data_IF_015521284665
#
_entry.id   IF_015521284665
#
_cell.length_a   1.000
_cell.length_b   1.000
_cell.length_c   1.000
_cell.angle_alpha   90.00
_cell.angle_beta   90.00
_cell.angle_gamma   90.00
#
_symmetry.space_group_name_H-M   'P 1'
#
loop_
_entity.id
_entity.type
_entity.pdbx_description
1 polymer ?
#
# COMPACT_ATOMS: atom_id res chain seq x y z
N UNK A 1 26.86 -1.96 21.80
CA UNK A 1 28.78 -1.98 22.14
C UNK A 1 29.05 -1.44 20.70
N UNK A 2 30.24 -0.96 20.85
CA UNK A 2 31.06 -0.49 20.03
C UNK A 2 30.47 1.16 19.56
N UNK A 3 30.44 2.41 20.70
CA UNK A 3 32.19 2.89 20.84
C UNK A 3 31.98 3.90 19.77
N UNK A 4 31.77 5.49 20.29
CA UNK A 4 32.15 6.61 19.67
C UNK A 4 33.60 7.28 20.02
N UNK A 5 33.81 7.94 19.21
CA UNK A 5 35.65 8.42 19.31
C UNK A 5 34.91 10.04 19.61
N UNK A 6 35.41 10.39 20.00
CA UNK A 6 35.49 11.99 20.04
C UNK A 6 37.24 12.56 20.07
N UNK A 7 37.38 13.66 19.22
CA UNK A 7 38.62 14.11 18.77
C UNK A 7 38.37 15.86 19.60
N UNK A 8 39.10 16.19 20.67
CA UNK A 8 39.52 17.44 21.12
C UNK A 8 40.94 17.96 20.36
N UNK A 9 40.72 19.44 19.53
CA UNK A 9 41.91 20.08 19.35
C UNK A 9 41.97 21.20 20.24
N UNK A 10 43.31 21.43 20.82
CA UNK A 10 43.67 22.13 22.19
C UNK A 10 43.66 23.64 21.31
N UNK A 11 43.76 24.89 21.78
CA UNK A 11 44.34 25.98 21.92
C UNK A 11 45.87 26.07 21.74
N UNK A 12 46.56 26.34 21.34
CA UNK A 12 48.29 27.04 21.40
C UNK A 12 48.70 28.39 21.01
N UNK A 13 48.68 29.07 21.70
CA UNK A 13 49.21 30.84 21.47
C UNK A 13 51.16 31.07 21.90
N UNK A 14 51.45 31.29 20.83
CA UNK A 14 52.78 31.86 21.17
C UNK A 14 53.07 33.41 20.65
N UNK A 15 54.00 34.34 21.51
CA UNK A 15 53.78 35.33 21.60
C UNK A 15 55.56 35.60 20.87
N UNK A 16 55.61 36.91 20.33
CA UNK A 16 57.16 37.41 19.66
C UNK A 16 58.43 37.33 19.95
N UNK A 17 59.57 37.32 19.59
CA UNK A 17 60.37 38.22 20.10
C UNK A 17 61.08 39.22 18.92
N UNK A 18 61.30 40.70 18.80
CA UNK A 18 61.60 41.54 18.07
C UNK A 18 63.15 41.32 17.92
N UNK A 19 63.89 41.92 16.46
CA UNK A 19 65.75 41.84 16.86
C UNK A 19 65.67 42.92 15.87
N UNK A 20 66.29 44.29 15.87
CA UNK A 20 66.94 45.24 15.58
C UNK A 20 67.38 45.71 13.94
N UNK A 21 67.37 46.79 13.79
CA UNK A 21 67.83 46.98 12.65
C UNK A 21 69.23 48.10 12.43
N UNK A 22 70.10 47.14 11.20
CA UNK A 22 70.69 47.86 10.35
C UNK A 22 71.08 48.40 9.31
N UNK A 23 71.20 49.87 9.24
CA UNK A 23 70.92 50.56 7.77
C UNK A 23 71.97 50.52 6.73
N UNK A 24 72.17 49.90 6.06
CA UNK A 24 73.00 49.83 4.48
C UNK A 24 72.46 51.15 3.82
N UNK A 25 73.80 52.18 3.08
CA UNK A 25 73.09 53.79 2.49
C UNK A 25 73.11 53.26 1.04
N UNK A 26 72.03 54.39 0.54
CA UNK A 26 71.33 54.41 -0.83
C UNK A 26 72.47 54.81 -1.90
N UNK A 27 72.31 54.21 -3.16
CA UNK A 27 72.80 54.77 -3.92
C UNK A 27 71.22 55.82 -5.15
N UNK A 28 71.87 56.41 -5.51
CA UNK A 28 70.88 57.72 -6.35
C UNK A 28 69.99 57.24 -7.24
N UNK A 29 68.30 58.29 -7.03
CA UNK A 29 67.64 58.31 -8.10
C UNK A 29 67.74 58.70 -9.39
N UNK A 30 66.86 57.18 -10.31
CA UNK A 30 66.49 57.83 -11.06
C UNK A 30 65.15 57.58 -11.50
N UNK A 31 64.47 58.17 -11.96
CA UNK A 31 63.18 58.77 -12.72
C UNK A 31 62.49 57.35 -12.50
N UNK A 32 61.05 58.13 -12.26
CA UNK A 32 60.20 58.10 -11.93
C UNK A 32 59.44 57.32 -13.27
N UNK A 33 59.03 56.65 -13.71
CA UNK A 33 57.86 56.33 -14.74
C UNK A 33 56.53 56.30 -13.62
N UNK A 34 55.80 57.21 -14.55
CA UNK A 34 54.24 57.34 -13.99
C UNK A 34 53.46 56.04 -14.27
N UNK A 35 52.75 56.16 -12.89
CA UNK A 35 52.00 54.30 -13.33
C UNK A 35 50.73 54.17 -14.14
N UNK A 36 51.14 53.11 -14.97
CA UNK A 36 50.39 53.15 -15.99
C UNK A 36 48.71 52.88 -15.33
N UNK A 37 47.38 53.41 -15.75
CA UNK A 37 46.67 53.56 -15.52
C UNK A 37 45.89 52.81 -15.33
N UNK A 38 45.84 51.77 -13.92
CA UNK A 38 45.00 50.91 -14.18
C UNK A 38 43.66 50.83 -14.66
N UNK A 39 42.89 50.76 -15.74
CA UNK A 39 41.60 50.57 -16.18
C UNK A 39 40.69 49.96 -14.71
N UNK A 40 40.08 50.43 -13.89
CA UNK A 40 39.00 50.61 -13.32
C UNK A 40 38.04 50.54 -14.18
N UNK A 41 37.97 48.96 -14.52
CA UNK A 41 36.83 48.95 -15.55
C UNK A 41 35.53 48.99 -14.76
N UNK A 42 34.50 49.76 -14.49
CA UNK A 42 33.44 49.82 -13.21
C UNK A 42 32.33 48.48 -14.19
N UNK A 43 32.47 47.34 -12.86
CA UNK A 43 31.71 46.16 -13.47
C UNK A 43 30.02 46.60 -13.77
N UNK A 44 29.68 47.65 -13.73
CA UNK A 44 28.41 48.02 -13.77
C UNK A 44 28.45 48.15 -15.75
N UNK A 45 29.25 48.49 -16.32
CA UNK A 45 28.97 48.98 -17.80
C UNK A 45 29.18 47.45 -18.65
N UNK A 46 28.29 47.41 -20.09
CA UNK A 46 28.65 45.95 -20.62
C UNK A 46 29.49 46.31 -21.23
N UNK A 47 29.99 45.05 -21.55
CA UNK A 47 31.23 44.94 -21.99
C UNK A 47 31.00 43.53 -22.74
N UNK A 48 31.80 43.19 -23.92
CA UNK A 48 31.88 41.79 -25.14
C UNK A 48 32.59 40.81 -24.17
N UNK A 49 31.63 39.37 -24.44
CA UNK A 49 32.16 38.38 -23.40
C UNK A 49 33.09 37.30 -25.13
N UNK A 50 34.10 37.34 -24.56
CA UNK A 50 35.36 37.16 -25.18
C UNK A 50 35.03 35.98 -25.22
N UNK A 51 35.46 34.97 -24.07
CA UNK A 51 35.41 34.06 -24.15
C UNK A 51 34.58 33.47 -22.69
N UNK A 52 34.20 31.93 -23.29
CA UNK A 52 33.64 31.03 -21.89
C UNK A 52 34.00 29.66 -21.66
N UNK A 53 34.44 29.20 -20.28
CA UNK A 53 35.24 28.20 -20.10
C UNK A 53 34.10 27.84 -18.94
N UNK A 54 34.12 26.03 -18.76
CA UNK A 54 34.07 25.26 -18.24
C UNK A 54 34.88 24.04 -17.19
N UNK A 55 34.45 24.25 -16.15
CA UNK A 55 35.37 23.32 -14.82
C UNK A 55 34.59 22.83 -14.18
N UNK A 56 35.35 21.81 -14.00
CA UNK A 56 34.35 20.48 -12.68
C UNK A 56 33.18 19.54 -13.43
N UNK A 57 33.15 20.20 -14.28
CA UNK A 57 31.90 18.81 -15.17
C UNK A 57 32.65 17.50 -15.71
N UNK A 58 31.66 16.55 -15.37
CA UNK A 58 32.02 15.33 -15.73
C UNK A 58 31.25 14.29 -16.82
N UNK A 59 29.89 14.66 -16.70
CA UNK A 59 29.22 13.77 -17.46
C UNK A 59 28.69 14.87 -18.54
N UNK A 60 28.61 16.14 -18.48
CA UNK A 60 27.82 17.36 -19.35
C UNK A 60 29.64 17.86 -20.12
N UNK A 61 29.43 18.10 -21.53
CA UNK A 61 29.84 18.28 -22.34
C UNK A 61 29.95 20.19 -22.24
N UNK A 62 31.49 20.42 -21.78
CA UNK A 62 31.13 21.81 -21.64
C UNK A 62 30.61 23.25 -22.44
N UNK A 63 30.63 22.67 -24.19
CA UNK A 63 29.34 23.53 -24.83
C UNK A 63 28.17 23.50 -24.61
N UNK A 64 27.80 22.55 -23.90
CA UNK A 64 26.21 22.33 -23.47
C UNK A 64 26.01 23.13 -22.30
N UNK A 65 26.93 22.91 -21.60
CA UNK A 65 26.93 23.59 -20.03
C UNK A 65 27.02 25.43 -20.33
N UNK A 66 27.62 25.71 -21.42
CA UNK A 66 27.76 26.96 -22.00
C UNK A 66 26.47 27.51 -22.77
N UNK A 67 25.59 26.71 -23.20
CA UNK A 67 24.95 26.32 -24.28
C UNK A 67 23.24 27.03 -23.13
N UNK A 68 23.17 25.66 -22.29
CA UNK A 68 22.11 25.86 -20.90
C UNK A 68 22.72 27.48 -20.22
N UNK A 69 23.48 27.91 -19.91
CA UNK A 69 24.16 29.27 -18.95
C UNK A 69 22.94 30.65 -19.99
N UNK A 70 23.29 30.19 -21.69
CA UNK A 70 22.16 31.08 -22.39
C UNK A 70 23.16 32.69 -22.83
N UNK A 71 24.66 32.32 -22.20
CA UNK A 71 25.55 33.50 -22.29
C UNK A 71 26.40 32.52 -23.72
N UNK A 72 27.16 33.96 -24.91
CA UNK A 72 27.13 33.09 -26.01
C UNK A 72 28.64 34.75 -26.13
N UNK A 73 29.58 34.07 -26.88
CA UNK A 73 30.63 35.35 -27.27
C UNK A 73 30.35 36.25 -28.10
N UNK A 74 30.86 37.12 -27.78
CA UNK A 74 29.93 38.75 -28.11
C UNK A 74 29.22 39.26 -27.80
N UNK A 75 28.52 38.24 -26.77
CA UNK A 75 27.10 39.35 -25.95
C UNK A 75 28.08 40.56 -25.11
N UNK A 76 27.05 41.58 -25.23
CA UNK A 76 27.18 43.03 -23.98
C UNK A 76 26.74 41.95 -22.72
N UNK A 77 27.88 41.94 -21.48
CA UNK A 77 27.19 41.44 -20.46
C UNK A 77 27.65 42.09 -19.19
N UNK A 78 26.38 42.49 -18.30
CA UNK A 78 27.41 42.75 -17.03
C UNK A 78 26.98 41.80 -15.92
N UNK A 79 27.15 41.81 -14.67
CA UNK A 79 27.13 41.10 -13.75
C UNK A 79 25.82 40.68 -13.38
N UNK A 80 24.54 41.17 -14.06
CA UNK A 80 23.32 41.40 -13.45
C UNK A 80 23.19 39.73 -14.52
N UNK A 81 23.65 39.88 -15.84
CA UNK A 81 23.65 38.43 -16.52
C UNK A 81 24.20 37.27 -16.18
N UNK A 82 25.44 37.22 -15.30
CA UNK A 82 25.90 36.24 -14.86
C UNK A 82 25.33 35.81 -13.70
N UNK A 83 24.88 36.73 -12.59
CA UNK A 83 24.16 35.57 -11.93
C UNK A 83 22.60 35.59 -12.65
N UNK A 84 22.45 35.88 -13.37
CA UNK A 84 21.00 35.33 -14.31
C UNK A 84 21.57 33.85 -15.09
N UNK A 85 22.52 33.72 -15.86
CA UNK A 85 23.06 32.54 -16.16
C UNK A 85 23.08 31.68 -14.63
N UNK A 86 23.76 31.82 -14.01
CA UNK A 86 24.20 30.99 -12.46
C UNK A 86 23.21 30.43 -12.12
N UNK A 87 21.50 31.07 -11.75
CA UNK A 87 20.36 30.72 -11.44
C UNK A 87 19.54 30.19 -12.46
N UNK A 88 19.75 30.14 -13.71
CA UNK A 88 18.69 29.56 -14.68
C UNK A 88 20.04 27.81 -14.71
N UNK A 89 21.36 27.78 -14.68
CA UNK A 89 21.75 26.38 -14.44
C UNK A 89 21.62 25.67 -13.32
N UNK A 90 21.50 26.63 -11.98
CA UNK A 90 20.98 25.68 -10.62
C UNK A 90 19.72 25.39 -11.20
N UNK A 91 18.74 26.20 -11.26
CA UNK A 91 17.35 25.98 -11.91
C UNK A 91 17.03 24.45 -12.35
N UNK A 92 18.08 24.47 -13.40
CA UNK A 92 18.11 23.09 -14.23
C UNK A 92 17.92 21.95 -13.85
N UNK A 93 18.55 21.94 -12.06
CA UNK A 93 18.61 20.74 -11.71
C UNK A 93 19.57 19.56 -11.36
N UNK A 94 20.64 19.85 -12.56
CA UNK A 94 21.37 18.77 -12.61
C UNK A 94 22.79 19.47 -12.00
N UNK A 95 23.11 20.20 -11.52
CA UNK A 95 24.49 20.81 -10.55
C UNK A 95 24.02 21.05 -9.33
N UNK A 96 25.07 20.34 -8.50
CA UNK A 96 24.90 20.52 -6.88
C UNK A 96 25.26 22.18 -5.84
N UNK A 97 26.55 22.25 -7.08
CA UNK A 97 26.88 24.09 -7.10
C UNK A 97 27.26 24.46 -8.49
N UNK A 98 27.08 25.67 -8.58
CA UNK A 98 27.16 26.44 -10.28
C UNK A 98 27.77 27.96 -9.29
N UNK A 99 29.43 28.18 -9.68
CA UNK A 99 29.85 29.39 -9.51
C UNK A 99 30.37 29.97 -10.68
N UNK A 100 31.03 31.03 -10.45
CA UNK A 100 31.65 31.83 -11.88
C UNK A 100 32.52 32.64 -11.07
N UNK A 101 33.50 33.20 -12.22
CA UNK A 101 34.67 34.00 -12.61
C UNK A 101 34.60 34.67 -13.36
N UNK A 102 34.75 35.65 -13.22
CA UNK A 102 34.78 36.79 -14.59
C UNK A 102 35.90 37.56 -14.76
N UNK A 103 37.04 38.09 -15.76
CA UNK A 103 37.82 39.41 -15.60
C UNK A 103 37.84 40.08 -16.87
N UNK A 104 38.76 40.89 -16.86
CA UNK A 104 38.67 42.44 -18.49
C UNK A 104 39.75 41.83 -18.79
N UNK A 105 39.48 40.86 -20.24
CA UNK A 105 40.62 40.75 -20.96
C UNK A 105 42.08 42.12 -21.52
N UNK A 106 42.99 41.87 -20.94
CA UNK A 106 43.77 42.99 -21.15
C UNK A 106 44.29 43.28 -22.55
N UNK A 107 43.97 44.60 -22.49
CA UNK A 107 44.39 45.18 -24.37
C UNK A 107 42.61 44.86 -25.14
N UNK A 108 41.87 44.46 -24.62
CA UNK A 108 40.78 44.25 -25.16
C UNK A 108 39.52 45.11 -24.18
N UNK A 109 38.44 45.66 -24.76
CA UNK A 109 37.00 46.00 -23.93
C UNK A 109 36.14 44.72 -23.84
N UNK A 110 36.44 43.63 -22.84
CA UNK A 110 36.26 42.29 -23.43
C UNK A 110 36.03 41.65 -21.70
N UNK A 111 35.22 40.74 -21.67
CA UNK A 111 35.12 40.13 -20.56
C UNK A 111 35.68 38.19 -20.81
N UNK A 112 36.46 37.88 -19.96
CA UNK A 112 36.46 36.16 -20.21
C UNK A 112 35.67 35.91 -18.59
N UNK A 113 34.97 34.69 -18.70
CA UNK A 113 34.32 33.89 -17.79
C UNK A 113 34.56 32.75 -18.03
N UNK A 114 34.78 31.62 -16.54
CA UNK A 114 34.35 30.67 -16.17
C UNK A 114 33.40 29.98 -15.62
N UNK A 115 32.78 29.14 -15.93
CA UNK A 115 31.91 28.27 -15.21
C UNK A 115 32.52 27.38 -14.51
N UNK A 116 32.26 27.34 -12.70
CA UNK A 116 33.12 26.38 -11.70
C UNK A 116 31.83 25.52 -11.45
N UNK A 117 31.27 24.11 -11.95
CA UNK A 117 30.22 23.39 -11.51
C UNK A 117 30.76 22.36 -11.25
N UNK A 118 29.59 21.88 -10.37
CA UNK A 118 29.66 20.24 -9.43
C UNK A 118 28.42 19.29 -10.22
N UNK A 119 28.68 18.13 -10.58
CA UNK A 119 27.29 18.30 -10.96
C UNK A 119 26.72 16.78 -10.60
N UNK A 120 25.43 16.55 -10.04
CA UNK A 120 24.42 16.10 -10.40
C UNK A 120 24.79 14.26 -10.58
N UNK A 121 24.91 13.69 -9.26
CA UNK A 121 25.10 12.19 -9.86
C UNK A 121 23.62 11.34 -10.54
N UNK A 122 24.31 10.62 -11.29
CA UNK A 122 23.21 9.98 -12.39
C UNK A 122 22.95 9.13 -12.13
N UNK A 123 22.14 8.33 -10.83
CA UNK A 123 22.33 7.04 -9.83
C UNK A 123 21.06 6.02 -10.46
N UNK A 124 20.03 6.78 -10.59
CA UNK A 124 18.55 5.61 -10.27
C UNK A 124 18.43 5.22 -11.60
N UNK A 125 18.04 4.47 -12.02
CA UNK A 125 17.25 3.61 -13.01
C UNK A 125 16.17 4.37 -13.51
N UNK A 126 15.38 4.44 -14.20
CA UNK A 126 14.21 4.85 -14.87
C UNK A 126 13.36 3.25 -15.59
N UNK A 127 11.72 4.13 -15.07
CA UNK A 127 10.49 2.99 -15.50
C UNK A 127 9.71 3.90 -15.93
N UNK A 128 8.81 3.60 -17.31
CA UNK A 128 7.24 4.24 -17.02
C UNK A 128 6.44 3.23 -16.97
N UNK A 129 5.04 3.85 -15.78
CA UNK A 129 4.23 2.89 -14.99
C UNK A 129 2.89 3.45 -15.56
N UNK A 130 2.31 2.22 -16.46
CA UNK A 130 0.58 2.75 -16.41
C UNK A 130 0.71 3.96 -17.62
N UNK A 131 1.50 3.96 -18.43
CA UNK A 131 2.01 4.84 -19.88
C UNK A 131 1.64 3.80 -20.87
N UNK A 132 0.11 3.92 -21.56
CA UNK A 132 -0.17 3.26 -22.57
C UNK A 132 0.36 3.54 -24.20
N UNK A 133 1.72 3.41 -24.17
CA UNK A 133 2.85 3.81 -25.71
C UNK A 133 3.89 2.55 -25.42
N UNK A 134 4.15 2.47 -26.36
CA UNK A 134 5.58 1.69 -26.72
C UNK A 134 6.63 2.19 -25.88
N UNK A 135 7.33 1.84 -24.85
CA UNK A 135 8.22 2.13 -24.10
C UNK A 135 9.35 2.37 -25.20
N UNK A 136 9.78 1.50 -26.23
CA UNK A 136 11.13 2.03 -26.90
C UNK A 136 10.86 2.94 -27.59
N UNK A 137 9.64 3.74 -28.14
CA UNK A 137 9.22 4.95 -28.98
C UNK A 137 9.18 5.67 -27.84
N UNK A 138 8.98 6.00 -26.81
CA UNK A 138 9.14 7.22 -25.58
C UNK A 138 10.48 6.99 -25.06
N UNK A 139 11.43 5.98 -25.18
CA UNK A 139 12.77 6.32 -24.92
C UNK A 139 13.66 6.96 -26.25
N UNK A 140 13.30 6.34 -27.54
CA UNK A 140 13.68 7.00 -28.74
C UNK A 140 13.68 8.80 -28.54
N UNK A 141 12.39 9.08 -28.08
CA UNK A 141 11.60 10.43 -28.24
C UNK A 141 12.89 11.07 -26.90
N UNK A 142 12.74 10.50 -25.95
CA UNK A 142 13.63 11.32 -24.94
C UNK A 142 14.98 11.53 -25.11
N UNK A 143 15.61 10.40 -25.99
CA UNK A 143 16.51 10.51 -26.32
C UNK A 143 17.15 11.44 -27.53
N UNK A 144 16.06 12.02 -28.10
CA UNK A 144 16.07 12.82 -29.21
C UNK A 144 15.96 14.39 -28.56
N UNK A 145 14.91 14.36 -27.46
CA UNK A 145 14.70 15.68 -26.84
C UNK A 145 15.32 16.23 -25.82
N UNK A 146 15.75 15.37 -25.13
CA UNK A 146 16.55 15.17 -23.67
C UNK A 146 17.82 14.79 -24.11
N UNK A 147 19.42 15.93 -23.61
CA UNK A 147 20.72 15.49 -24.08
C UNK A 147 20.81 14.67 -22.49
N UNK A 148 20.63 14.80 -21.69
CA UNK A 148 20.81 14.32 -20.42
C UNK A 148 20.49 12.92 -20.56
N UNK A 149 18.86 12.51 -21.18
CA UNK A 149 18.30 11.03 -21.24
C UNK A 149 20.19 9.62 -21.56
N UNK A 150 20.21 9.31 -20.38
CA UNK A 150 20.71 8.25 -20.10
C UNK A 150 20.04 7.28 -19.48
N UNK A 151 20.86 5.81 -19.25
CA UNK A 151 20.28 4.24 -18.35
C UNK A 151 19.60 4.70 -17.32
N UNK A 152 20.35 6.11 -16.20
CA UNK A 152 19.68 6.51 -15.05
C UNK A 152 20.10 7.89 -14.94
N UNK A 153 19.33 8.56 -14.43
CA UNK A 153 18.73 10.25 -14.27
C UNK A 153 19.20 10.42 -12.54
N UNK A 154 19.04 11.90 -12.42
CA UNK A 154 19.37 12.22 -11.48
C UNK A 154 17.86 12.66 -10.80
N UNK A 155 17.09 12.11 -9.70
CA UNK A 155 15.73 12.60 -9.01
C UNK A 155 16.03 13.95 -8.34
N UNK A 156 16.41 14.94 -9.73
CA UNK A 156 15.94 16.45 -8.92
C UNK A 156 14.70 16.74 -9.51
N UNK A 157 14.09 17.23 -8.40
CA UNK A 157 12.51 17.73 -9.17
C UNK A 157 12.51 18.63 -10.46
N UNK A 158 13.25 19.66 -11.02
CA UNK A 158 13.76 20.47 -12.09
C UNK A 158 13.56 19.42 -13.34
N UNK A 159 14.56 18.17 -12.61
CA UNK A 159 14.65 17.07 -13.56
C UNK A 159 13.80 16.14 -14.10
N UNK A 160 12.90 15.90 -13.27
CA UNK A 160 11.85 15.33 -13.00
C UNK A 160 10.36 15.45 -14.12
N UNK A 161 10.35 17.13 -13.46
CA UNK A 161 9.57 18.04 -14.26
C UNK A 161 9.66 17.84 -15.97
N UNK A 162 11.09 18.33 -16.33
CA UNK A 162 10.89 18.26 -17.83
C UNK A 162 11.13 16.83 -17.97
N UNK A 163 11.70 16.00 -17.74
CA UNK A 163 10.93 14.36 -18.25
C UNK A 163 9.73 14.80 -18.40
N UNK A 164 9.16 14.79 -17.40
CA UNK A 164 7.89 14.76 -17.61
C UNK A 164 7.07 15.21 -18.77
N UNK A 165 7.26 16.37 -19.08
CA UNK A 165 6.85 17.26 -20.22
C UNK A 165 6.92 16.95 -21.55
N UNK A 166 8.08 16.35 -21.63
CA UNK A 166 8.72 15.52 -22.95
C UNK A 166 7.79 14.37 -22.83
N UNK A 167 7.33 13.55 -21.98
CA UNK A 167 7.08 13.00 -22.17
C UNK A 167 5.11 12.86 -22.48
N UNK A 168 4.63 14.11 -22.08
CA UNK A 168 3.53 14.78 -22.48
C UNK A 168 3.20 15.00 -23.52
N UNK A 169 4.46 15.31 -24.13
CA UNK A 169 4.34 16.20 -25.63
C UNK A 169 4.07 14.91 -26.33
N UNK A 170 5.13 14.29 -26.17
CA UNK A 170 5.34 12.81 -26.65
C UNK A 170 3.86 12.18 -26.90
N UNK A 171 3.10 11.92 -25.80
CA UNK A 171 1.64 11.16 -25.53
C UNK A 171 0.81 11.82 -26.49
N UNK A 172 0.74 13.50 -26.24
CA UNK A 172 0.12 14.43 -26.79
C UNK A 172 0.28 14.33 -28.70
N UNK A 173 1.79 14.29 -29.22
CA UNK A 173 1.89 13.60 -30.48
C UNK A 173 1.01 12.58 -30.99
N UNK A 174 0.96 11.61 -29.96
CA UNK A 174 -0.06 9.88 -30.26
C UNK A 174 -1.50 10.08 -30.37
N UNK A 175 -2.03 11.49 -30.17
CA UNK A 175 -3.59 11.59 -30.19
C UNK A 175 -3.73 11.16 -28.37
N UNK A 176 -2.94 10.68 -27.34
CA UNK A 176 -3.23 10.61 -26.67
C UNK A 176 -3.01 11.07 -24.89
N UNK A 177 -3.37 12.75 -24.75
CA UNK A 177 -2.17 13.73 -24.20
C UNK A 177 -3.25 12.62 -22.85
N UNK A 178 -1.86 13.19 -21.70
CA UNK A 178 -1.89 12.29 -19.97
C UNK A 178 -0.93 12.93 -19.76
N UNK A 179 -1.26 13.60 -18.19
CA UNK A 179 -0.65 14.40 -17.11
C UNK A 179 0.41 13.27 -16.57
N UNK A 180 1.42 14.03 -17.04
CA UNK A 180 2.84 12.80 -15.69
C UNK A 180 3.41 13.47 -14.58
N UNK A 181 3.68 12.50 -13.98
CA UNK A 181 4.67 13.21 -12.67
C UNK A 181 6.20 11.62 -12.90
N UNK A 182 7.03 12.63 -12.55
CA UNK A 182 8.33 11.62 -12.09
C UNK A 182 8.36 11.75 -10.69
N UNK A 183 8.41 10.35 -9.90
CA UNK A 183 8.90 10.08 -8.30
C UNK A 183 9.67 9.15 -8.15
N UNK A 184 10.70 9.31 -7.31
CA UNK A 184 11.55 8.33 -6.53
C UNK A 184 10.85 7.25 -5.67
N UNK A 185 11.11 5.80 -6.14
CA UNK A 185 10.34 4.47 -5.81
C UNK A 185 10.90 3.52 -5.51
N UNK A 186 11.23 2.75 -4.25
CA UNK A 186 11.25 1.18 -4.77
C UNK A 186 10.62 0.30 -5.23
N UNK A 187 11.56 -0.16 -6.02
CA UNK A 187 11.37 -1.57 -6.52
C UNK A 187 10.64 -2.72 -6.08
N UNK A 188 10.31 -3.77 -6.56
CA UNK A 188 10.15 -4.74 -5.48
C UNK A 188 11.02 -5.86 -4.92
N UNK A 189 12.36 -5.00 -5.33
CA UNK A 189 13.66 -5.46 -4.51
C UNK A 189 14.23 -4.43 -3.55
N UNK A 190 13.44 -3.41 -3.52
CA UNK A 190 14.12 -2.36 -2.44
C UNK A 190 14.96 -1.10 -3.25
N UNK A 191 15.10 -1.37 -4.32
CA UNK A 191 16.18 -0.25 -4.86
C UNK A 191 15.34 0.66 -5.44
N UNK A 192 15.79 1.76 -5.35
CA UNK A 192 15.08 3.25 -6.04
C UNK A 192 15.32 3.68 -7.35
N UNK A 193 14.06 3.53 -7.85
CA UNK A 193 14.19 4.18 -9.24
C UNK A 193 13.21 5.63 -9.22
N UNK A 194 13.31 5.93 -10.87
CA UNK A 194 12.68 7.36 -11.19
C UNK A 194 11.48 5.99 -11.42
N UNK A 195 10.37 6.56 -11.59
CA UNK A 195 8.96 6.53 -12.23
C UNK A 195 8.24 7.61 -12.60
N UNK A 196 8.37 7.25 -13.84
CA UNK A 196 7.23 8.20 -14.52
C UNK A 196 6.02 7.67 -14.78
N UNK A 197 4.86 8.18 -13.97
CA UNK A 197 3.10 7.52 -14.07
C UNK A 197 2.39 8.66 -13.95
N UNK A 198 1.50 8.55 -14.88
CA UNK A 198 0.38 9.21 -14.67
C UNK A 198 -0.09 9.96 -13.40
N UNK A 199 0.05 11.32 -13.52
CA UNK A 199 -0.73 11.97 -12.23
C UNK A 199 -2.16 11.42 -11.85
N UNK A 200 -3.04 10.87 -12.86
CA UNK A 200 -4.38 10.73 -12.20
C UNK A 200 -4.33 9.44 -13.22
N UNK A 201 -5.22 7.80 -12.37
CA UNK A 201 -5.00 6.84 -13.09
C UNK A 201 -6.77 7.14 -12.69
N UNK A 202 -7.41 6.27 -13.96
CA UNK A 202 -8.73 6.43 -14.07
C UNK A 202 -9.49 5.24 -13.08
N UNK A 203 -10.62 5.22 -12.41
CA UNK A 203 -11.51 4.76 -12.06
C UNK A 203 -11.95 3.67 -13.08
N UNK A 204 -12.46 2.18 -12.62
CA UNK A 204 -13.29 1.46 -13.41
C UNK A 204 -15.07 1.75 -13.49
N UNK A 205 -14.96 2.82 -14.17
CA UNK A 205 -16.58 2.87 -14.35
C UNK A 205 -17.63 1.82 -14.45
N UNK A 206 -16.97 0.88 -15.49
CA UNK A 206 -17.76 -0.35 -16.00
C UNK A 206 -17.05 -1.20 -16.54
N UNK A 207 -17.25 -2.42 -16.02
CA UNK A 207 -16.70 -4.27 -16.90
C UNK A 207 -17.76 -5.14 -17.49
N UNK A 208 -17.20 -5.20 -18.59
CA UNK A 208 -17.88 -6.34 -19.22
C UNK A 208 -17.27 -7.33 -19.91
N UNK A 209 -17.96 -8.17 -20.68
CA UNK A 209 -17.33 -9.50 -20.76
C UNK A 209 -17.77 -9.84 -22.17
N UNK A 210 -17.14 -11.25 -23.01
CA UNK A 210 -17.48 -11.40 -24.07
C UNK A 210 -16.83 -12.47 -24.18
N UNK A 211 -17.24 -13.14 -25.43
CA UNK A 211 -16.66 -14.80 -25.63
C UNK A 211 -17.27 -15.83 -24.45
N UNK A 212 -18.22 -15.40 -23.70
CA UNK A 212 -18.48 -16.20 -22.53
C UNK A 212 -20.21 -17.06 -22.96
N UNK A 213 -20.07 -18.38 -22.50
CA UNK A 213 -21.15 -19.05 -23.07
C UNK A 213 -21.74 -20.06 -22.69
N UNK A 214 -21.10 -20.17 -21.15
CA UNK A 214 -21.54 -21.41 -20.64
C UNK A 214 -21.99 -20.49 -18.73
N UNK A 215 -21.61 -19.48 -18.56
CA UNK A 215 -21.64 -18.30 -17.75
C UNK A 215 -22.62 -16.86 -18.42
N UNK A 216 -23.55 -16.73 -17.64
CA UNK A 216 -24.22 -15.16 -18.31
C UNK A 216 -23.31 -13.84 -18.11
N UNK A 217 -23.95 -13.04 -18.70
CA UNK A 217 -23.01 -11.58 -18.86
C UNK A 217 -23.41 -11.20 -17.31
N UNK A 218 -24.56 -11.19 -16.55
CA UNK A 218 -24.99 -10.78 -15.47
C UNK A 218 -24.81 -11.40 -14.43
N UNK A 219 -24.03 -12.84 -14.46
CA UNK A 219 -23.90 -13.10 -13.29
C UNK A 219 -21.97 -12.63 -13.09
N UNK A 220 -21.06 -12.51 -14.53
CA UNK A 220 -19.78 -12.23 -13.96
C UNK A 220 -19.85 -10.57 -13.96
N UNK A 221 -20.67 -10.24 -14.32
CA UNK A 221 -20.73 -8.79 -13.86
C UNK A 221 -20.89 -8.90 -12.29
N UNK A 222 -21.98 -9.38 -11.78
CA UNK A 222 -22.46 -9.60 -9.96
C UNK A 222 -21.10 -9.75 -9.46
N UNK A 223 -20.21 -10.88 -10.08
CA UNK A 223 -19.20 -11.66 -9.29
C UNK A 223 -18.14 -10.16 -9.36
N UNK A 224 -17.51 -9.59 -10.61
CA UNK A 224 -17.00 -8.38 -10.17
C UNK A 224 -17.01 -7.29 -9.34
N UNK A 225 -18.39 -6.89 -9.28
CA UNK A 225 -19.14 -5.58 -9.19
C UNK A 225 -18.26 -4.93 -7.98
N UNK A 226 -18.37 -5.59 -7.05
CA UNK A 226 -18.11 -4.92 -5.88
C UNK A 226 -16.25 -4.93 -5.23
N UNK A 227 -15.91 -5.99 -6.20
CA UNK A 227 -14.34 -5.47 -6.48
C UNK A 227 -13.43 -4.52 -7.33
N UNK A 228 -14.17 -4.32 -8.24
CA UNK A 228 -13.84 -3.96 -9.76
C UNK A 228 -14.23 -2.35 -9.85
N UNK A 229 -15.63 -2.30 -9.36
CA UNK A 229 -16.16 -0.71 -10.36
C UNK A 229 -15.62 -0.01 -9.04
N UNK A 230 -15.15 1.14 -9.14
CA UNK A 230 -14.64 2.48 -8.46
C UNK A 230 -13.06 1.93 -8.10
N UNK A 231 -12.45 0.96 -8.51
CA UNK A 231 -11.08 0.99 -8.49
C UNK A 231 -10.13 1.75 -9.17
N UNK A 232 -9.11 1.77 -8.77
CA UNK A 232 -8.01 2.65 -9.42
C UNK A 232 -8.05 1.11 -11.07
N UNK A 233 -7.98 1.75 -11.86
CA UNK A 233 -7.49 0.48 -12.86
C UNK A 233 -5.48 0.91 -13.64
N UNK A 234 -5.03 -0.20 -13.47
CA UNK A 234 -4.10 -0.75 -14.12
C UNK A 234 -4.33 -2.00 -14.49
N UNK A 235 -3.45 -2.24 -15.49
CA UNK A 235 -3.79 -3.69 -16.27
C UNK A 235 -3.81 -5.02 -15.36
N UNK A 236 -1.92 -4.55 -14.37
CA UNK A 236 -1.75 -5.67 -13.53
C UNK A 236 -3.14 -5.87 -12.02
N UNK A 237 -3.60 -4.95 -11.83
CA UNK A 237 -4.47 -4.76 -10.77
C UNK A 237 -5.96 -5.30 -10.89
N UNK A 238 -5.90 -5.39 -12.50
CA UNK A 238 -7.79 -5.23 -12.56
C UNK A 238 -7.58 -7.06 -13.20
N UNK A 239 -6.66 -7.61 -13.33
CA UNK A 239 -5.94 -8.62 -13.30
C UNK A 239 -6.13 -9.93 -12.71
N UNK A 240 -5.53 -9.44 -11.51
CA UNK A 240 -5.77 -9.19 -10.46
C UNK A 240 -7.95 -9.74 -9.37
N UNK A 241 -7.78 -8.60 -9.88
CA UNK A 241 -9.79 -8.81 -9.75
C UNK A 241 -10.37 -9.93 -10.33
N UNK A 242 -10.00 -9.82 -11.31
CA UNK A 242 -10.32 -11.30 -12.50
C UNK A 242 -9.85 -12.92 -11.98
N UNK A 243 -8.98 -12.99 -11.59
CA UNK A 243 -8.35 -13.99 -11.17
C UNK A 243 -9.33 -14.29 -9.69
N UNK A 244 -9.47 -13.37 -8.64
CA UNK A 244 -10.11 -13.63 -7.34
C UNK A 244 -11.76 -13.44 -7.24
N UNK A 245 -12.50 -12.90 -8.38
CA UNK A 245 -13.68 -12.53 -8.57
C UNK A 245 -14.31 -13.43 -9.72
N UNK A 246 -13.60 -13.52 -10.75
CA UNK A 246 -14.63 -14.13 -11.55
C UNK A 246 -14.15 -15.71 -11.76
N UNK A 247 -12.53 -15.69 -11.93
CA UNK A 247 -12.04 -17.23 -12.43
C UNK A 247 -13.16 -18.42 -11.14
N UNK A 248 -12.87 -18.20 -10.03
CA UNK A 248 -14.11 -18.81 -9.18
C UNK A 248 -15.49 -19.01 -9.43
N UNK A 249 -15.68 -18.34 -9.98
CA UNK A 249 -17.37 -18.61 -11.01
C UNK A 249 -17.23 -19.68 -11.63
N UNK A 250 -16.10 -19.55 -12.64
CA UNK A 250 -15.89 -20.91 -13.86
C UNK A 250 -15.09 -21.58 -13.19
N UNK A 251 -14.47 -21.81 -12.20
CA UNK A 251 -13.92 -23.35 -11.49
C UNK A 251 -15.17 -23.75 -10.70
N UNK A 252 -16.20 -23.38 -10.14
CA UNK A 252 -16.99 -23.84 -9.47
C UNK A 252 -18.49 -24.91 -10.60
N UNK A 253 -18.06 -24.24 -11.82
CA UNK A 253 -18.41 -25.10 -12.95
C UNK A 253 -17.51 -25.93 -13.96
N UNK A 254 -16.39 -26.31 -13.12
CA UNK A 254 -15.82 -27.04 -13.62
C UNK A 254 -14.59 -26.80 -14.72
N UNK A 255 -14.56 -25.30 -14.97
CA UNK A 255 -14.23 -24.29 -15.88
C UNK A 255 -12.46 -24.27 -15.60
N UNK A 256 -11.63 -25.32 -15.55
CA UNK A 256 -10.06 -25.29 -14.45
C UNK A 256 -9.30 -24.60 -15.33
N UNK A 257 -9.53 -23.92 -16.76
CA UNK A 257 -8.77 -23.70 -17.73
C UNK A 257 -9.11 -22.24 -18.25
N UNK A 258 -9.83 -21.72 -17.77
CA UNK A 258 -10.41 -20.04 -17.83
C UNK A 258 -9.82 -19.45 -17.95
N UNK A 259 -9.28 -18.54 -18.97
CA UNK A 259 -8.51 -17.10 -18.82
C UNK A 259 -9.13 -16.43 -19.61
N UNK A 260 -8.30 -14.94 -19.48
CA UNK A 260 -8.68 -13.40 -19.78
C UNK A 260 -7.83 -13.18 -20.60
N UNK A 261 -7.96 -13.33 -22.10
CA UNK A 261 -6.63 -13.01 -23.22
C UNK A 261 -6.34 -11.98 -23.07
N UNK A 262 -7.53 -10.68 -23.74
CA UNK A 262 -7.63 -9.58 -23.61
C UNK A 262 -8.45 -8.88 -23.02
N UNK A 263 -7.81 -7.88 -22.65
CA UNK A 263 -8.53 -6.91 -21.83
C UNK A 263 -8.59 -5.63 -23.30
N UNK A 264 -9.84 -4.99 -23.34
CA UNK A 264 -9.95 -3.48 -24.33
C UNK A 264 -9.76 -2.63 -23.09
N UNK A 265 -9.61 -1.71 -23.11
CA UNK A 265 -10.19 -0.31 -21.92
C UNK A 265 -10.28 0.67 -23.17
N UNK A 266 -11.48 1.76 -23.12
CA UNK A 266 -12.22 2.50 -23.26
C UNK A 266 -12.84 3.65 -22.41
N UNK A 267 -12.36 5.12 -22.74
CA UNK A 267 -13.28 5.82 -21.61
C UNK A 267 -14.53 5.66 -21.21
N UNK A 268 -15.22 5.91 -20.79
CA UNK A 268 -16.50 5.77 -19.92
C UNK A 268 -17.49 6.90 -20.67
N UNK A 269 -18.36 6.91 -21.70
CA UNK A 269 -19.42 8.26 -22.06
C UNK A 269 -19.60 8.84 -21.36
N UNK A 270 -20.33 8.54 -20.03
CA UNK A 270 -21.40 9.11 -18.99
C UNK A 270 -21.01 9.50 -17.45
N UNK A 271 -19.69 8.96 -17.54
CA UNK A 271 -18.76 8.82 -16.53
C UNK A 271 -17.18 9.29 -16.47
N UNK A 272 -16.41 9.68 -15.46
CA UNK A 272 -15.53 9.73 -15.18
C UNK A 272 -14.87 8.01 -14.84
N UNK A 273 -14.17 7.61 -15.78
CA UNK A 273 -13.53 6.27 -15.64
C UNK A 273 -13.43 5.79 -16.72
N UNK A 274 -13.10 3.94 -16.94
CA UNK A 274 -12.99 3.75 -18.07
C UNK A 274 -13.75 2.29 -18.05
N UNK A 275 -14.53 1.67 -19.38
CA UNK A 275 -15.15 0.42 -19.88
C UNK A 275 -14.18 -0.36 -19.53
N UNK A 276 -13.98 -1.85 -19.31
CA UNK A 276 -13.09 -2.25 -19.06
C UNK A 276 -14.19 -3.63 -19.93
N UNK A 277 -13.45 -3.88 -21.05
CA UNK A 277 -13.79 -5.12 -21.93
C UNK A 277 -13.36 -6.07 -22.16
N UNK A 278 -13.71 -7.41 -20.91
CA UNK A 278 -12.91 -8.37 -21.09
C UNK A 278 -13.36 -9.59 -21.81
N UNK A 279 -12.27 -10.06 -22.89
CA UNK A 279 -12.47 -11.34 -23.49
C UNK A 279 -12.69 -12.56 -22.73
N UNK A 280 -12.83 -13.85 -22.70
CA UNK A 280 -13.59 -15.22 -21.69
C UNK A 280 -13.00 -16.29 -23.02
N UNK A 281 -11.96 -16.79 -22.29
CA UNK A 281 -11.99 -18.03 -22.69
C UNK A 281 -12.19 -19.49 -21.89
N UNK A 282 -13.14 -19.80 -21.96
CA UNK A 282 -13.89 -21.02 -20.87
C UNK A 282 -13.05 -21.98 -20.79
N UNK A 283 -12.52 -22.24 -21.97
CA UNK A 283 -11.65 -23.56 -22.17
C UNK A 283 -12.60 -24.91 -22.06
N UNK A 284 -11.85 -26.00 -21.88
CA UNK A 284 -12.73 -27.43 -21.71
C UNK A 284 -13.71 -27.06 -19.81
N UNK A 285 -14.68 -28.23 -19.50
CA UNK A 285 -15.02 -28.51 -18.48
C UNK A 285 -14.12 -30.11 -17.97
N UNK A 286 -13.81 -30.00 -16.72
CA UNK A 286 -12.87 -30.91 -15.79
C UNK A 286 -14.15 -31.90 -15.14
N UNK A 287 -13.35 -32.96 -15.05
CA UNK A 287 -14.42 -33.82 -14.07
C UNK A 287 -13.70 -34.64 -12.87
N UNK A 288 -14.38 -34.70 -11.65
CA UNK A 288 -13.38 -34.31 -10.33
C UNK A 288 -13.27 -36.04 -10.52
N UNK A 289 -11.65 -36.65 -10.83
CA UNK A 289 -11.54 -37.57 -10.54
C UNK A 289 -11.50 -38.56 -9.42
N UNK A 290 -10.63 -38.29 -8.46
CA UNK A 290 -10.56 -38.53 -7.15
C UNK A 290 -9.96 -37.32 -6.13
N UNK A 291 -10.29 -37.79 -4.71
CA UNK A 291 -10.08 -36.89 -3.91
C UNK A 291 -9.46 -37.75 -2.24
N UNK A 292 -8.23 -36.95 -2.31
CA UNK A 292 -7.28 -38.26 -0.87
C UNK A 292 -7.19 -37.27 0.06
N UNK A 293 -7.72 -37.58 1.01
CA UNK A 293 -7.35 -37.08 2.49
C UNK A 293 -5.82 -37.26 2.82
N UNK A 294 -4.89 -36.26 2.88
CA UNK A 294 -3.52 -36.39 3.06
C UNK A 294 -3.48 -35.95 4.81
N UNK A 295 -1.97 -36.36 5.76
CA UNK A 295 -1.61 -35.97 7.15
C UNK A 295 -1.89 -36.87 8.05
N UNK A 296 -1.81 -36.52 9.29
CA UNK A 296 -1.74 -37.86 10.06
C UNK A 296 -3.21 -38.07 11.12
N UNK A 297 -4.44 -37.58 10.15
CA UNK A 297 -5.24 -38.71 10.49
C UNK A 297 -6.01 -39.19 9.28
N UNK A 298 -4.98 -39.61 8.06
CA UNK A 298 -5.54 -40.34 7.02
C UNK A 298 -6.49 -41.59 6.83
N UNK A 299 -6.26 -42.03 7.78
CA UNK A 299 -6.87 -43.52 8.00
C UNK A 299 -8.50 -43.34 8.04
N UNK A 300 -9.07 -41.93 8.36
CA UNK A 300 -10.57 -42.10 9.11
C UNK A 300 -11.60 -41.71 7.44
N UNK A 301 -12.18 -42.82 7.10
CA UNK A 301 -12.60 -43.11 6.06
C UNK A 301 -13.99 -41.99 6.18
N UNK A 302 -14.46 -41.89 7.20
CA UNK A 302 -15.42 -40.92 7.54
C UNK A 302 -15.08 -39.41 7.51
N UNK A 303 -13.79 -39.17 7.09
CA UNK A 303 -13.47 -37.31 6.95
C UNK A 303 -13.83 -37.76 5.47
N UNK A 304 -13.67 -38.93 4.68
CA UNK A 304 -13.81 -38.07 3.07
C UNK A 304 -15.32 -38.49 2.77
N UNK A 305 -16.18 -39.36 3.87
CA UNK A 305 -17.63 -38.78 3.52
C UNK A 305 -18.33 -37.76 3.88
N UNK A 306 -17.80 -36.80 5.31
CA UNK A 306 -17.96 -36.19 5.60
C UNK A 306 -17.69 -34.62 4.69
N UNK A 307 -16.49 -35.12 3.86
CA UNK A 307 -16.34 -33.70 3.16
C UNK A 307 -17.32 -33.73 1.42
N UNK A 308 -18.36 -34.74 1.58
CA UNK A 308 -19.47 -34.93 0.14
C UNK A 308 -19.45 -34.48 -0.74
N UNK A 309 -18.07 -34.95 -1.68
CA UNK A 309 -17.35 -34.95 -2.98
C UNK A 309 -17.93 -35.78 -3.72
N UNK A 310 -18.19 -35.36 -4.99
CA UNK A 310 -18.89 -35.96 -6.24
C UNK A 310 -17.78 -35.79 -6.94
N UNK A 311 -17.20 -37.68 -7.17
CA UNK A 311 -16.38 -38.05 -7.81
C UNK A 311 -17.09 -38.45 -9.22
N UNK A 312 -16.48 -38.45 -10.20
CA UNK A 312 -16.74 -38.66 -11.98
C UNK A 312 -18.06 -37.57 -12.22
N UNK A 313 -17.90 -36.66 -11.84
CA UNK A 313 -19.20 -35.38 -11.40
C UNK A 313 -18.14 -34.53 -12.25
N UNK A 314 -18.44 -33.58 -12.42
CA UNK A 314 -18.17 -31.91 -12.74
C UNK A 314 -17.32 -31.35 -11.70
N UNK A 315 -15.98 -31.07 -12.27
CA UNK A 315 -15.00 -30.37 -10.87
C UNK A 315 -15.61 -29.21 -10.34
N UNK A 316 -16.34 -29.40 -9.32
CA UNK A 316 -16.83 -27.78 -8.95
C UNK A 316 -16.28 -27.76 -7.66
N UNK A 317 -15.15 -26.72 -7.92
CA UNK A 317 -14.04 -26.20 -7.01
C UNK A 317 -14.72 -25.99 -5.65
N UNK A 318 -15.98 -25.35 -5.93
CA UNK A 318 -16.47 -24.36 -4.74
C UNK A 318 -16.83 -25.57 -3.78
N UNK A 319 -17.52 -26.66 -4.32
CA UNK A 319 -18.46 -27.50 -3.55
C UNK A 319 -16.70 -28.09 -3.05
N UNK A 320 -15.94 -28.33 -3.62
CA UNK A 320 -14.12 -29.27 -2.55
C UNK A 320 -13.71 -28.30 -1.60
N UNK A 321 -13.86 -26.64 -1.73
CA UNK A 321 -13.37 -26.08 -0.72
C UNK A 321 -14.45 -26.03 0.24
N UNK A 322 -15.70 -26.10 -0.05
CA UNK A 322 -16.83 -26.00 1.42
C UNK A 322 -16.54 -27.43 1.72
N UNK A 323 -16.17 -28.45 1.33
CA UNK A 323 -16.08 -29.83 1.74
C UNK A 323 -14.58 -30.02 2.85
N UNK A 324 -13.92 -29.35 2.47
CA UNK A 324 -12.52 -29.25 3.27
C UNK A 324 -12.75 -28.14 4.31
N UNK A 325 -13.49 -27.11 4.27
CA UNK A 325 -14.43 -26.04 5.50
C UNK A 325 -14.97 -27.27 6.69
N UNK A 326 -16.11 -28.39 5.81
CA UNK A 326 -16.70 -29.13 6.54
C UNK A 326 -16.02 -30.30 7.32
N UNK A 327 -14.63 -30.78 6.66
CA UNK A 327 -13.76 -30.92 7.52
C UNK A 327 -13.04 -30.53 8.82
N UNK A 328 -12.64 -29.38 8.21
CA UNK A 328 -12.19 -28.34 9.28
C UNK A 328 -13.09 -28.23 10.60
N UNK A 329 -14.92 -27.84 10.45
CA UNK A 329 -15.32 -28.38 11.66
C UNK A 329 -15.75 -29.28 11.78
N UNK A 330 -15.07 -29.98 11.17
CA UNK A 330 -15.47 -31.87 11.68
C UNK A 330 -14.62 -31.86 12.85
N UNK A 331 -12.81 -31.77 12.74
CA UNK A 331 -11.98 -31.99 13.72
C UNK A 331 -12.58 -30.58 14.70
N UNK A 332 -12.67 -29.32 14.42
CA UNK A 332 -12.99 -28.81 15.43
C UNK A 332 -14.25 -28.87 16.51
N UNK A 333 -15.19 -29.39 15.99
CA UNK A 333 -16.16 -30.52 16.79
C UNK A 333 -15.65 -31.16 18.01
N UNK A 334 -14.44 -31.81 17.70
CA UNK A 334 -13.87 -32.80 18.20
C UNK A 334 -12.78 -32.48 19.27
N UNK A 335 -12.36 -31.22 19.49
CA UNK A 335 -11.17 -30.44 20.00
C UNK A 335 -9.78 -30.08 19.30
N UNK A 336 -10.19 -30.18 17.93
CA UNK A 336 -8.86 -29.35 16.91
C UNK A 336 -9.16 -28.15 16.77
N UNK A 337 -8.91 -27.17 17.29
CA UNK A 337 -9.59 -25.97 17.41
C UNK A 337 -8.42 -24.75 16.33
N UNK A 338 -7.36 -25.55 16.10
CA UNK A 338 -6.47 -24.93 15.02
C UNK A 338 -6.67 -25.54 14.06
N UNK A 339 -7.63 -26.53 13.56
CA UNK A 339 -7.59 -27.62 12.65
C UNK A 339 -7.91 -26.49 11.41
N UNK A 340 -6.60 -27.13 9.70
CA UNK A 340 -6.88 -26.71 8.74
C UNK A 340 -6.59 -27.89 7.64
N UNK A 341 -7.48 -27.21 6.36
CA UNK A 341 -7.26 -28.13 5.49
C UNK A 341 -7.05 -27.40 4.25
N UNK A 342 -6.18 -27.83 3.66
CA UNK A 342 -5.49 -27.18 2.35
C UNK A 342 -5.48 -28.18 0.99
N UNK A 343 -6.40 -27.40 0.19
CA UNK A 343 -6.77 -28.31 -1.04
C UNK A 343 -5.29 -27.98 -2.22
N UNK A 344 -4.93 -28.92 -2.62
CA UNK A 344 -4.59 -28.90 -3.81
C UNK A 344 -4.69 -30.00 -4.69
N UNK A 345 -4.71 -29.50 -6.35
CA UNK A 345 -5.05 -29.34 -7.49
C UNK A 345 -3.99 -29.85 -8.16
N UNK A 346 -4.20 -31.29 -8.73
CA UNK A 346 -3.87 -31.90 -9.78
C UNK A 346 -4.37 -32.08 -11.45
N UNK A 347 -4.43 -30.86 -12.11
CA UNK A 347 -4.99 -31.40 -13.31
C UNK A 347 -4.64 -31.89 -14.31
N UNK A 348 -5.11 -32.85 -15.59
CA UNK A 348 -4.41 -33.43 -16.51
C UNK A 348 -5.76 -32.90 -17.37
N UNK A 349 -5.01 -32.24 -17.85
CA UNK A 349 -5.33 -31.47 -19.46
C UNK A 349 -5.75 -32.46 -20.66
N UNK A 350 -4.89 -33.72 -20.64
CA UNK A 350 -5.43 -34.59 -21.57
C UNK A 350 -7.06 -35.63 -21.11
N UNK A 351 -6.96 -35.70 -19.91
CA UNK A 351 -7.91 -36.60 -19.49
C UNK A 351 -9.02 -35.60 -18.96
N UNK A 352 -9.19 -34.70 -19.41
CA UNK A 352 -9.88 -33.29 -18.85
C UNK A 352 -10.36 -33.64 -17.87
N UNK A 353 -9.72 -34.34 -16.81
CA UNK A 353 -9.60 -34.74 -15.12
C UNK A 353 -8.77 -33.89 -14.22
N UNK A 354 -8.86 -33.69 -12.75
CA UNK A 354 -8.79 -33.20 -11.56
C UNK A 354 -8.76 -33.90 -10.88
N UNK A 355 -7.77 -34.31 -9.74
CA UNK A 355 -7.57 -35.25 -8.67
C UNK A 355 -6.95 -33.74 -7.44
N UNK A 356 -7.69 -34.09 -6.80
CA UNK A 356 -7.52 -33.40 -5.46
C UNK A 356 -6.91 -33.99 -4.21
N UNK A 357 -5.85 -33.24 -3.68
CA UNK A 357 -5.35 -33.93 -2.19
C UNK A 357 -5.52 -32.53 -1.27
N UNK A 358 -6.01 -33.18 -0.17
CA UNK A 358 -6.64 -32.14 0.78
C UNK A 358 -5.41 -32.73 1.99
N UNK A 359 -4.73 -31.39 2.22
CA UNK A 359 -3.59 -31.70 3.68
C UNK A 359 -4.48 -31.40 4.30
N UNK A 360 -4.14 -32.27 5.85
CA UNK A 360 -5.57 -31.91 7.06
C UNK A 360 -4.24 -32.05 8.15
N UNK A 361 -3.86 -30.49 8.53
CA UNK A 361 -3.34 -30.26 9.94
C UNK A 361 -4.52 -30.49 10.90
N UNK A 362 -4.56 -31.51 11.87
CA UNK A 362 -5.25 -31.38 12.67
C UNK A 362 -4.89 -29.90 13.90
N UNK A 363 -3.97 -30.17 14.32
CA UNK A 363 -3.28 -29.54 15.23
C UNK A 363 -3.27 -30.20 17.12
N UNK A 364 -3.51 -29.49 17.77
CA UNK A 364 -3.78 -29.86 19.58
C UNK A 364 -4.96 -30.25 19.46
N UNK A 365 -5.04 -31.31 20.46
CA UNK A 365 -6.36 -31.73 20.71
C UNK A 365 -6.83 -30.87 21.91
N UNK A 366 -7.87 -29.64 21.76
CA UNK A 366 -7.85 -29.02 23.21
C UNK A 366 -9.36 -30.07 23.73
N UNK A 367 -9.49 -29.66 25.28
CA UNK A 367 -10.17 -30.05 25.73
C UNK A 367 -10.96 -29.24 27.03
N UNK A 368 -12.27 -29.42 27.26
CA UNK A 368 -13.49 -28.53 28.14
C UNK A 368 -12.53 -28.33 29.72
N UNK A 369 -12.63 -27.18 29.56
CA UNK A 369 -11.57 -26.63 30.96
C UNK A 369 -13.25 -26.21 32.08
N UNK A 370 -13.42 -25.36 32.63
CA UNK A 370 -14.08 -24.42 33.42
C UNK A 370 -15.04 -24.05 32.54
N UNK A 371 -16.44 -24.13 33.21
CA UNK A 371 -17.15 -23.47 32.46
C UNK A 371 -17.82 -22.37 33.96
N UNK A 372 -17.96 -21.22 33.25
CA UNK A 372 -18.57 -20.01 34.35
C UNK A 372 -19.96 -19.63 33.09
N UNK A 373 -20.90 -19.27 34.64
CA UNK A 373 -21.66 -19.04 34.04
C UNK A 373 -22.26 -17.37 34.88
N UNK A 374 -22.79 -16.44 33.86
CA UNK A 374 -22.87 -14.80 34.24
C UNK A 374 -24.17 -14.43 34.26
N UNK A 375 -25.19 -13.80 34.55
CA UNK A 375 -26.05 -13.13 34.93
C UNK A 375 -27.18 -13.51 35.08
N UNK A 376 -27.15 -14.94 35.73
CA UNK A 376 -28.10 -15.29 36.25
C UNK A 376 -28.25 -15.53 37.68
N UNK A 377 -29.32 -15.55 38.73
CA UNK A 377 -29.95 -15.43 39.58
C UNK A 377 -29.09 -16.77 40.79
N UNK A 378 -29.11 -17.24 41.58
CA UNK A 378 -28.90 -18.20 42.47
C UNK A 378 -29.81 -19.50 42.48
N UNK A 379 -30.97 -18.99 41.65
CA UNK A 379 -31.79 -20.26 41.78
C UNK A 379 -31.74 -21.05 40.46
N UNK A 380 -31.59 -20.28 39.47
CA UNK A 380 -31.54 -20.70 37.64
C UNK A 380 -30.26 -20.88 37.44
N UNK A 381 -28.80 -20.27 38.04
CA UNK A 381 -27.27 -20.67 37.61
C UNK A 381 -27.22 -22.05 37.71
N UNK A 382 -27.45 -22.89 38.99
CA UNK A 382 -27.07 -24.02 39.20
C UNK A 382 -28.05 -24.82 38.09
N UNK A 383 -29.23 -25.06 37.32
CA UNK A 383 -29.79 -25.57 36.95
C UNK A 383 -29.36 -25.54 35.66
N UNK A 384 -28.97 -24.19 35.22
CA UNK A 384 -28.20 -23.96 34.15
C UNK A 384 -27.10 -25.25 33.68
N UNK A 385 -26.64 -25.03 34.99
CA UNK A 385 -25.24 -25.36 34.84
C UNK A 385 -25.80 -27.18 35.00
N UNK A 386 -27.06 -27.67 35.60
CA UNK A 386 -26.85 -28.98 35.59
C UNK A 386 -27.43 -29.70 34.39
N UNK A 387 -27.50 -28.54 32.91
CA UNK A 387 -28.10 -28.72 31.61
C UNK A 387 -26.43 -29.03 30.36
N UNK A 388 -25.75 -28.28 31.23
CA UNK A 388 -24.70 -28.40 30.51
C UNK A 388 -23.44 -29.64 30.68
N UNK A 389 -24.01 -30.64 29.50
CA UNK A 389 -23.50 -31.68 29.36
C UNK A 389 -21.96 -32.01 28.96
N UNK A 390 -21.31 -31.04 28.32
CA UNK A 390 -20.12 -30.72 27.53
C UNK A 390 -18.94 -31.58 29.40
N UNK A 391 -18.64 -32.44 29.82
CA UNK A 391 -17.71 -32.67 30.93
C UNK A 391 -16.35 -32.18 30.79
N UNK A 392 -16.12 -31.82 31.88
CA UNK A 392 -14.63 -31.02 31.97
C UNK A 392 -13.87 -32.06 31.51
N UNK A 393 -11.91 -31.90 31.14
CA UNK A 393 -11.83 -33.39 29.97
C UNK A 393 -11.88 -33.46 29.13
N UNK A 394 -13.36 -33.39 28.16
CA UNK A 394 -13.76 -33.77 27.08
C UNK A 394 -13.26 -33.13 26.05
N UNK A 395 -13.07 -33.78 25.36
CA UNK A 395 -12.65 -32.75 23.46
C UNK A 395 -13.52 -31.73 23.62
N UNK A 396 -13.24 -30.65 23.53
CA UNK A 396 -14.06 -29.68 23.20
C UNK A 396 -14.63 -29.51 21.94
N UNK A 397 -15.95 -29.01 22.00
CA UNK A 397 -16.60 -28.84 20.70
C UNK A 397 -16.71 -27.41 20.62
N UNK A 398 -15.98 -26.75 19.61
CA UNK A 398 -16.59 -25.43 19.59
C UNK A 398 -17.83 -24.75 19.39
N UNK A 399 -18.67 -25.71 18.77
CA UNK A 399 -19.94 -24.91 18.50
C UNK A 399 -21.01 -25.11 19.69
N UNK A 400 -20.37 -25.93 20.32
CA UNK A 400 -21.76 -26.74 21.83
C UNK A 400 -22.05 -25.40 22.37
N UNK A 401 -21.06 -24.55 23.00
CA UNK A 401 -21.60 -23.33 23.89
C UNK A 401 -22.52 -22.64 23.37
N UNK A 402 -22.99 -22.54 21.72
CA UNK A 402 -23.34 -21.58 21.15
C UNK A 402 -24.59 -22.24 20.72
N UNK A 403 -24.71 -23.52 20.23
CA UNK A 403 -26.09 -24.59 20.12
C UNK A 403 -26.80 -24.64 21.41
N UNK A 404 -25.67 -24.40 22.64
CA UNK A 404 -26.16 -24.65 23.74
C UNK A 404 -27.11 -23.62 24.26
N UNK A 405 -26.89 -22.41 24.25
CA UNK A 405 -27.36 -21.27 24.52
C UNK A 405 -28.75 -20.82 23.50
N UNK A 406 -28.51 -21.23 22.27
CA UNK A 406 -29.49 -21.10 21.63
C UNK A 406 -30.91 -22.08 21.66
N UNK A 407 -30.85 -23.41 22.78
CA UNK A 407 -31.89 -23.99 23.31
C UNK A 407 -32.35 -23.69 24.61
N UNK A 408 -31.93 -22.61 25.01
CA UNK A 408 -32.06 -21.77 26.40
C UNK A 408 -33.64 -21.22 26.78
N UNK A 409 -34.05 -20.77 25.47
CA UNK A 409 -35.31 -19.82 25.51
C UNK A 409 -36.49 -20.87 25.49
N UNK A 410 -36.16 -21.95 25.21
CA UNK A 410 -37.23 -23.04 25.04
C UNK A 410 -37.47 -23.82 26.23
N UNK A 411 -36.14 -23.60 27.39
CA UNK A 411 -36.29 -24.43 28.37
C UNK A 411 -36.46 -23.24 30.17
N UNK A 412 -36.21 -22.14 29.31
CA UNK A 412 -36.02 -20.81 30.41
C UNK A 412 -37.28 -19.91 30.21
N UNK A 413 -37.98 -19.58 31.10
CA UNK A 413 -38.82 -18.29 30.70
C UNK A 413 -38.30 -17.14 30.99
N UNK A 414 -38.30 -15.60 30.43
CA UNK A 414 -37.77 -14.35 30.57
C UNK A 414 -36.41 -14.53 30.02
N UNK A 415 -35.55 -15.09 29.64
CA UNK A 415 -34.35 -14.79 29.38
C UNK A 415 -34.32 -13.85 28.01
N UNK A 416 -33.62 -13.01 28.31
CA UNK A 416 -33.35 -11.89 27.52
C UNK A 416 -31.77 -12.19 26.71
N UNK A 417 -31.18 -11.55 26.40
CA UNK A 417 -29.79 -11.85 25.09
C UNK A 417 -28.87 -12.61 25.98
N UNK A 418 -28.66 -13.72 25.13
CA UNK A 418 -27.29 -14.53 25.41
C UNK A 418 -26.23 -14.60 24.36
N UNK A 419 -25.21 -14.43 25.07
CA UNK A 419 -24.15 -14.88 24.45
C UNK A 419 -22.70 -16.14 25.24
N UNK A 420 -22.03 -16.50 24.24
CA UNK A 420 -20.75 -17.55 24.92
C UNK A 420 -19.44 -16.97 24.51
N UNK A 421 -19.01 -16.82 24.97
CA UNK A 421 -17.07 -16.51 25.13
C UNK A 421 -15.95 -17.79 25.74
N UNK A 422 -15.28 -18.36 24.49
CA UNK A 422 -14.52 -18.99 24.56
C UNK A 422 -13.33 -18.55 24.92
N UNK A 423 -12.31 -19.57 26.07
CA UNK A 423 -10.92 -18.98 26.48
C UNK A 423 -10.09 -19.82 26.27
N UNK A 424 -9.50 -20.47 25.15
CA UNK A 424 -8.50 -21.61 24.81
C UNK A 424 -7.05 -20.81 25.46
N UNK A 425 -6.52 -21.85 26.36
CA UNK A 425 -5.25 -21.87 26.64
C UNK A 425 -4.56 -22.88 26.11
N UNK A 426 -3.33 -22.39 25.00
CA UNK A 426 -2.53 -23.42 24.70
C UNK A 426 -1.41 -23.93 25.36
N UNK A 427 -1.05 -23.06 26.45
CA UNK A 427 -0.08 -24.32 27.34
C UNK A 427 -1.09 -25.52 27.95
N UNK A 428 -2.17 -25.31 28.83
CA UNK A 428 -2.60 -26.20 28.85
C UNK A 428 -3.55 -27.24 27.85
N UNK A 429 -3.88 -26.64 26.99
CA UNK A 429 -4.51 -27.17 25.89
C UNK A 429 -6.30 -27.07 26.78
N UNK A 430 -6.69 -26.36 27.38
CA UNK A 430 -7.94 -26.50 27.86
C UNK A 430 -9.02 -25.44 27.13
N UNK A 431 -10.05 -24.99 27.56
CA UNK A 431 -11.03 -23.86 26.81
C UNK A 431 -11.89 -24.06 27.74
N UNK A 432 -11.43 -22.71 28.52
CA UNK A 432 -12.96 -22.52 29.63
C UNK A 432 -13.98 -21.11 28.72
N UNK A 433 -14.99 -22.05 29.08
CA UNK A 433 -16.37 -21.22 28.42
C UNK A 433 -17.04 -20.29 29.66
N UNK A 434 -17.65 -19.28 29.13
CA UNK A 434 -18.54 -18.15 29.84
C UNK A 434 -19.40 -18.22 29.11
N UNK A 435 -20.31 -18.38 29.73
CA UNK A 435 -22.23 -18.10 29.60
C UNK A 435 -22.51 -16.85 29.93
N UNK A 436 -22.94 -16.07 28.95
CA UNK A 436 -22.90 -14.39 29.72
C UNK A 436 -24.81 -14.87 29.36
N UNK A 437 -25.60 -14.33 30.04
CA UNK A 437 -27.06 -14.15 30.52
C UNK A 437 -27.51 -12.88 30.67
N UNK A 438 -28.33 -11.68 29.88
CA UNK A 438 -28.77 -10.46 30.15
C UNK A 438 -30.05 -10.20 30.24
N UNK A 439 -30.51 -10.16 31.42
CA UNK A 439 -31.84 -9.48 31.78
C UNK A 439 -32.58 -9.34 30.63
N UNK A 440 -33.67 -9.12 30.38
CA UNK A 440 -34.59 -8.04 29.05
C UNK A 440 -34.93 -6.64 30.21
N UNK A 441 -34.84 -5.81 29.92
CA UNK A 441 -35.06 -4.33 29.79
C UNK A 441 -36.52 -4.49 30.63
N UNK A 442 -36.78 -4.47 31.80
CA UNK A 442 -38.07 -4.41 32.78
C UNK A 442 -38.42 -3.16 32.14
N UNK A 443 -39.62 -2.99 31.12
CA UNK A 443 -41.02 -2.23 31.04
C UNK A 443 -41.06 -1.60 32.42
N UNK A 444 -40.56 -0.44 32.80
CA UNK A 444 -40.94 0.51 33.86
C UNK A 444 -42.39 0.87 33.57
N UNK A 445 -43.65 0.68 34.05
CA UNK A 445 -44.98 0.87 33.69
C UNK A 445 -44.99 2.62 33.52
N UNK A 446 -45.40 2.82 32.96
CA UNK A 446 -45.78 4.39 32.80
C UNK A 446 -46.82 4.78 33.75
N UNK A 447 -46.01 5.46 34.87
CA UNK A 447 -47.14 6.24 35.87
C UNK A 447 -48.51 6.46 35.16
N UNK A 448 -48.49 7.49 34.17
CA UNK A 448 -50.07 7.87 33.24
C UNK A 448 -50.74 7.38 33.25
N UNK A 449 -50.67 5.74 33.23
CA UNK A 449 -51.97 4.83 32.45
C UNK A 449 -52.72 4.12 33.52
N UNK A 450 -52.36 4.53 35.28
CA UNK A 450 -53.52 4.19 35.98
C UNK A 450 -54.49 5.39 36.33
N UNK A 451 -55.12 4.77 35.95
CA UNK A 451 -56.33 5.72 35.79
C UNK A 451 -57.17 5.51 37.34
N UNK A 452 -57.75 6.52 38.31
CA UNK A 452 -57.97 6.70 39.64
C UNK A 452 -59.65 5.79 39.29
N UNK A 453 -59.59 3.96 40.47
CA UNK A 453 -61.20 3.69 40.64
C UNK A 453 -61.32 4.63 41.56
N UNK A 454 -62.67 5.41 41.26
CA UNK A 454 -63.42 6.45 42.20
C UNK A 454 -64.67 5.20 43.04
N UNK A 455 -64.39 6.03 44.32
CA UNK A 455 -65.53 5.76 45.24
C UNK A 455 -65.08 3.95 46.18
N UNK A 456 -64.67 4.18 47.24
CA UNK A 456 -66.46 4.71 48.29
C UNK A 456 -65.72 4.93 50.00
N UNK A 457 -66.23 6.10 50.58
CA UNK A 457 -66.25 6.57 51.78
C UNK A 457 -66.05 5.26 52.71
N UNK A 458 -65.58 5.90 54.23
CA UNK A 458 -65.31 5.32 55.35
C UNK A 458 -64.70 5.78 56.71
N UNK A 459 -65.10 6.74 57.02
CA UNK A 459 -64.80 7.39 58.71
C UNK A 459 -63.58 7.19 59.21
N UNK A 460 -63.41 8.08 60.46
CA UNK A 460 -61.91 8.49 61.23
C UNK A 460 -62.13 7.51 62.17
N UNK A 461 -61.10 6.99 62.99
CA UNK A 461 -60.84 6.97 64.00
C UNK A 461 -59.33 7.45 64.82
N UNK A 462 -59.46 8.92 65.49
CA UNK A 462 -58.90 9.06 66.57
C UNK A 462 -58.41 8.20 67.51
N UNK A 463 -57.05 8.62 68.48
CA UNK A 463 -56.87 8.26 69.86
C UNK A 463 -55.88 8.30 70.11
N UNK A 464 -55.38 8.91 71.78
CA UNK A 464 -54.84 9.97 72.51
C UNK A 464 -53.00 9.97 71.97
N UNK A 465 -52.67 11.19 72.45
CA UNK A 465 -51.65 11.42 73.08
C UNK A 465 -51.75 12.18 74.50
N UNK A 466 -50.82 10.90 75.27
CA UNK A 466 -50.45 11.57 76.56
C UNK A 466 -48.64 11.27 77.14
N UNK A 467 -47.80 12.57 77.29
CA UNK A 467 -46.21 12.11 77.26
C UNK A 467 -45.83 11.81 79.08
N UNK A 468 -44.71 11.21 78.79
CA UNK A 468 -43.51 11.30 80.06
C UNK A 468 -42.44 11.57 80.21
N UNK A 469 -41.94 12.57 79.85
CA UNK A 469 -40.38 12.81 79.84
C UNK A 469 -39.67 12.35 81.33
N UNK A 470 -38.46 12.19 81.26
CA UNK A 470 -37.39 12.26 82.45
C UNK A 470 -35.92 11.89 81.33
N UNK A 471 -34.88 13.43 81.25
CA UNK A 471 -34.71 14.42 82.20
C UNK A 471 -33.92 15.53 81.33
#
# INVERSE_FOLDING_TARGET
MVRSIALALSFGMLLCPAQTSRRKPAPPAKTTSAPAKTVVVDPSLPFPLETIRVTGNQQLAEAEIIRMSGLQPGQQVTRADFDAAQAKLLASGLFETVAYRYAPVPKAQAYAATWEVKEIPQLFPYRFEAIELPEAEMRAYLKKEEPLFQEKLPATKPVLERFARALETFAASKSKPLQITGKLLPNDKGELEVVFVPTSLPAVAQVTFFGNQAISLVTLQQAISGAAIGAIYTEPRFRQILEASVRPVYEGQGYLRVNFPRLEVTPASDVKGVVVKVEVSEGAVFKLRDVKITGEMVENQKLVKEGGFRLNETADMKAVAEGAKRLEKYLKRRGFLNAEAKVERKVDDAAKQVDIAIGVDPGPQYRMGKLEVSGLDITTEPEVRKMWALAEKAPFDFEYPDIFLSEMPNVLDNLGRTRSAIKPDPGTLKVDVLLTFIPPERKVPDPKRARPESGRSGGPVEFPYTPTQNQ
#
